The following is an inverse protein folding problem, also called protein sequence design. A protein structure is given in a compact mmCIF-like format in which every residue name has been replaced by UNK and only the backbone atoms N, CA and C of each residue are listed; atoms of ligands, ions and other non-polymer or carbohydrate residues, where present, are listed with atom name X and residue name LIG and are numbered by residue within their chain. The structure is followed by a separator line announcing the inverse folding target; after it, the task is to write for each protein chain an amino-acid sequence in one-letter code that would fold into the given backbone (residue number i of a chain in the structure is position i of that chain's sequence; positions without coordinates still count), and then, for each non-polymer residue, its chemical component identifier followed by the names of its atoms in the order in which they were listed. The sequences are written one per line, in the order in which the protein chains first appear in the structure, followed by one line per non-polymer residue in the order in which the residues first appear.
data_IF_984953141929
#
_entry.id   IF_984953141929
#
_cell.length_a   1.000
_cell.length_b   1.000
_cell.length_c   1.000
_cell.angle_alpha   90.00
_cell.angle_beta   90.00
_cell.angle_gamma   90.00
#
_symmetry.space_group_name_H-M   'P 1'
#
loop_
_entity.id
_entity.type
_entity.pdbx_description
1 polymer ?
#
# COMPACT_ATOMS: atom_id res chain seq x y z
N UNK A 1 -30.62 29.46 -15.59
CA UNK A 1 -29.88 28.23 -15.10
C UNK A 1 -28.87 27.82 -16.32
N UNK A 2 -27.36 28.34 -15.81
CA UNK A 2 -26.16 28.91 -17.05
C UNK A 2 -25.93 27.22 -17.58
N UNK A 3 -26.27 27.07 -19.27
CA UNK A 3 -26.06 26.46 -20.05
C UNK A 3 -25.31 25.23 -19.51
N UNK A 4 -23.82 25.54 -18.93
CA UNK A 4 -22.92 24.79 -18.38
C UNK A 4 -23.39 23.47 -17.02
N UNK A 5 -24.33 24.33 -16.14
CA UNK A 5 -25.15 23.22 -15.09
C UNK A 5 -26.32 22.39 -15.42
N UNK A 6 -26.84 22.50 -17.25
CA UNK A 6 -27.48 21.95 -17.61
C UNK A 6 -26.77 20.65 -18.45
N UNK A 7 -25.62 20.93 -18.23
CA UNK A 7 -24.20 19.71 -19.65
C UNK A 7 -23.88 18.85 -18.33
N UNK A 8 -23.97 19.51 -17.16
CA UNK A 8 -23.04 18.66 -15.76
C UNK A 8 -24.20 17.55 -15.47
N UNK A 9 -25.89 17.91 -15.63
CA UNK A 9 -26.69 16.96 -14.87
C UNK A 9 -27.12 16.03 -16.03
N UNK A 10 -26.80 16.52 -17.45
CA UNK A 10 -27.44 15.31 -18.63
C UNK A 10 -25.88 14.33 -18.71
N UNK A 11 -24.79 14.85 -18.35
CA UNK A 11 -23.44 13.79 -17.98
C UNK A 11 -24.07 13.25 -17.18
N UNK A 12 -24.24 13.46 -15.52
CA UNK A 12 -24.70 12.73 -14.51
C UNK A 12 -25.76 11.40 -14.80
N UNK A 13 -26.86 12.15 -15.77
CA UNK A 13 -27.84 11.44 -16.17
C UNK A 13 -27.51 10.30 -17.22
N UNK A 14 -26.68 10.41 -18.03
CA UNK A 14 -26.13 9.39 -18.67
C UNK A 14 -25.16 8.70 -18.28
N UNK A 15 -24.19 9.15 -17.43
CA UNK A 15 -23.90 7.89 -16.62
C UNK A 15 -24.36 7.19 -15.66
N UNK A 16 -25.40 7.74 -14.47
CA UNK A 16 -26.59 7.06 -13.97
C UNK A 16 -27.22 6.18 -14.98
N UNK A 17 -28.14 6.30 -16.41
CA UNK A 17 -28.13 5.72 -17.11
C UNK A 17 -27.95 4.68 -17.64
N UNK A 18 -26.50 5.17 -18.29
CA UNK A 18 -25.30 4.12 -19.19
C UNK A 18 -25.38 2.75 -17.72
N UNK A 19 -25.28 3.16 -16.14
CA UNK A 19 -24.70 1.91 -15.43
C UNK A 19 -26.01 1.76 -14.86
N UNK A 20 -27.48 1.88 -15.53
CA UNK A 20 -28.67 1.25 -15.36
C UNK A 20 -28.90 0.54 -16.23
N UNK A 21 -28.67 0.52 -17.49
CA UNK A 21 -28.84 -0.27 -18.49
C UNK A 21 -28.20 -0.98 -18.73
N UNK A 22 -26.74 -0.96 -18.32
CA UNK A 22 -25.52 -2.09 -18.18
C UNK A 22 -25.69 -2.79 -17.53
N UNK A 23 -26.54 -2.61 -16.22
CA UNK A 23 -26.71 -3.53 -14.85
C UNK A 23 -28.38 -4.05 -15.61
N UNK A 24 -29.39 -3.75 -16.26
CA UNK A 24 -30.40 -4.10 -16.46
C UNK A 24 -30.67 -5.13 -17.67
N UNK A 25 -29.36 -4.78 -19.04
CA UNK A 25 -29.40 -5.49 -20.27
C UNK A 25 -28.99 -7.10 -20.11
N UNK A 26 -28.53 -7.82 -18.97
CA UNK A 26 -28.17 -9.30 -18.80
C UNK A 26 -29.19 -10.14 -18.90
N UNK A 27 -29.85 -10.36 -19.86
CA UNK A 27 -30.77 -11.56 -19.80
C UNK A 27 -30.07 -12.70 -19.30
N UNK A 28 -30.66 -13.59 -18.41
CA UNK A 28 -30.14 -14.85 -18.16
C UNK A 28 -29.11 -14.52 -17.60
N UNK A 29 -29.60 -14.59 -15.93
CA UNK A 29 -28.81 -15.23 -15.00
C UNK A 29 -29.68 -14.71 -13.57
N UNK A 30 -30.62 -15.67 -13.62
CA UNK A 30 -31.34 -15.69 -12.02
C UNK A 30 -30.58 -15.94 -11.11
N UNK A 31 -29.19 -16.24 -11.06
CA UNK A 31 -28.32 -16.68 -10.20
C UNK A 31 -27.59 -15.54 -9.21
N UNK A 32 -27.44 -14.55 -10.12
CA UNK A 32 -27.00 -12.92 -9.78
C UNK A 32 -25.18 -13.32 -9.69
N UNK A 33 -24.55 -12.40 -8.92
CA UNK A 33 -22.92 -12.17 -9.07
C UNK A 33 -22.59 -11.49 -7.79
N UNK A 34 -21.13 -12.09 -7.75
CA UNK A 34 -20.77 -11.69 -6.17
C UNK A 34 -20.37 -10.30 -6.53
N UNK A 35 -20.65 -9.45 -5.62
CA UNK A 35 -20.58 -8.24 -5.71
C UNK A 35 -19.36 -7.20 -4.82
N UNK A 36 -18.49 -6.75 -5.54
CA UNK A 36 -16.80 -5.91 -5.02
C UNK A 36 -17.18 -4.72 -5.15
N UNK A 37 -17.26 -3.95 -3.90
CA UNK A 37 -17.46 -2.73 -3.56
C UNK A 37 -15.90 -1.91 -3.58
N UNK A 38 -15.71 -0.88 -4.39
CA UNK A 38 -14.02 -0.25 -4.00
C UNK A 38 -14.07 1.26 -4.26
N UNK A 39 -13.44 1.64 -3.84
CA UNK A 39 -13.23 3.26 -4.05
C UNK A 39 -12.28 3.57 -5.48
N UNK A 40 -12.77 4.15 -6.43
CA UNK A 40 -12.58 4.65 -7.52
C UNK A 40 -11.01 5.40 -7.75
N UNK A 41 -10.19 5.59 -8.60
CA UNK A 41 -9.11 6.08 -8.75
C UNK A 41 -7.40 5.50 -8.45
N UNK A 42 -7.77 4.81 -7.64
CA UNK A 42 -6.12 4.18 -7.46
C UNK A 42 -5.95 3.04 -8.61
N UNK A 43 -4.92 3.02 -8.22
CA UNK A 43 -3.98 1.56 -9.14
C UNK A 43 -4.56 0.33 -9.14
N UNK A 44 -4.38 0.32 -7.86
CA UNK A 44 -5.06 -1.46 -7.06
C UNK A 44 -6.79 -1.32 -7.73
N UNK A 45 -7.52 -0.47 -7.73
CA UNK A 45 -8.58 -0.66 -8.46
C UNK A 45 -9.19 -0.72 -9.47
N UNK A 46 -7.65 -0.09 -10.44
CA UNK A 46 -8.35 -0.47 -11.88
C UNK A 46 -7.97 -1.72 -11.86
N UNK A 47 -6.53 -1.95 -11.86
CA UNK A 47 -6.10 -3.49 -12.20
C UNK A 47 -6.95 -4.78 -11.59
N UNK A 48 -7.79 -4.42 -10.24
CA UNK A 48 -8.52 -5.28 -10.22
C UNK A 48 -9.80 -5.29 -10.80
N UNK A 49 -10.60 -4.66 -10.93
CA UNK A 49 -11.61 -4.54 -11.93
C UNK A 49 -11.25 -5.17 -13.66
N UNK A 50 -9.82 -4.87 -14.42
CA UNK A 50 -9.35 -5.25 -15.13
C UNK A 50 -9.30 -7.15 -15.14
N UNK A 51 -9.03 -7.57 -13.79
CA UNK A 51 -8.59 -8.99 -13.07
C UNK A 51 -9.78 -9.16 -12.84
N UNK A 52 -11.34 -8.97 -12.60
CA UNK A 52 -12.29 -9.25 -12.19
C UNK A 52 -12.58 -9.41 -13.73
N UNK A 53 -12.62 -8.77 -14.62
CA UNK A 53 -12.98 -8.69 -15.92
C UNK A 53 -12.55 -10.20 -16.52
N UNK A 54 -11.17 -10.44 -16.38
CA UNK A 54 -10.46 -11.68 -16.82
C UNK A 54 -11.27 -12.86 -16.15
N UNK A 55 -11.45 -13.08 -14.75
CA UNK A 55 -12.29 -13.76 -14.27
C UNK A 55 -13.61 -14.06 -14.70
N UNK A 56 -14.74 -13.22 -15.07
CA UNK A 56 -16.16 -13.04 -15.92
C UNK A 56 -15.35 -14.21 -17.18
N UNK A 57 -14.57 -14.19 -17.89
CA UNK A 57 -14.19 -14.68 -19.46
C UNK A 57 -14.16 -15.72 -18.81
N UNK A 58 -13.38 -16.28 -17.84
CA UNK A 58 -12.74 -17.38 -17.44
C UNK A 58 -13.43 -18.42 -17.08
N UNK A 59 -14.38 -18.63 -16.01
CA UNK A 59 -15.35 -19.11 -15.63
C UNK A 59 -16.27 -20.07 -16.15
N UNK A 60 -16.71 -21.10 -15.61
CA UNK A 60 -17.98 -22.13 -16.69
C UNK A 60 -19.48 -21.42 -15.91
N UNK A 61 -20.30 -22.01 -16.36
CA UNK A 61 -21.48 -21.31 -16.22
C UNK A 61 -22.11 -21.82 -15.52
N UNK A 62 -21.47 -22.53 -14.16
CA UNK A 62 -21.87 -23.11 -12.83
C UNK A 62 -21.22 -22.29 -11.85
N UNK A 63 -19.91 -21.17 -12.21
CA UNK A 63 -19.58 -20.38 -11.26
C UNK A 63 -20.53 -18.57 -11.61
N UNK A 64 -20.51 -18.40 -10.14
CA UNK A 64 -20.95 -16.67 -10.41
C UNK A 64 -19.90 -15.90 -10.61
N UNK A 65 -20.15 -14.63 -12.02
CA UNK A 65 -19.33 -13.65 -12.28
C UNK A 65 -19.41 -12.76 -11.25
N UNK A 66 -18.20 -11.65 -11.21
CA UNK A 66 -17.94 -10.78 -10.26
C UNK A 66 -18.49 -9.78 -10.72
N UNK A 67 -18.80 -8.19 -10.17
CA UNK A 67 -19.43 -7.00 -10.42
C UNK A 67 -18.88 -6.14 -9.68
N UNK A 68 -18.23 -5.45 -9.91
CA UNK A 68 -17.41 -4.04 -9.17
C UNK A 68 -18.44 -3.01 -9.49
N UNK A 69 -18.61 -3.03 -7.79
CA UNK A 69 -19.73 -1.13 -8.22
C UNK A 69 -18.34 -0.48 -7.11
N UNK A 70 -18.23 0.87 -8.33
CA UNK A 70 -17.07 2.10 -7.73
C UNK A 70 -18.09 2.81 -6.48
N UNK A 71 -17.16 3.44 -5.79
CA UNK A 71 -17.45 4.91 -4.56
C UNK A 71 -16.51 5.58 -5.26
N UNK A 72 -17.22 6.97 -5.12
CA UNK A 72 -16.19 7.85 -5.47
C UNK A 72 -15.01 7.66 -4.12
N UNK A 73 -15.41 7.65 -3.12
CA UNK A 73 -14.49 8.34 -1.87
C UNK A 73 -15.08 6.87 -0.67
N UNK A 74 -14.14 6.91 0.64
CA UNK A 74 -14.20 5.95 1.56
C UNK A 74 -15.77 6.35 2.45
N UNK A 75 -16.32 7.34 2.37
CA UNK A 75 -17.67 8.06 3.03
C UNK A 75 -18.52 8.18 2.13
N UNK A 76 -18.49 8.14 1.21
CA UNK A 76 -19.93 7.42 0.25
C UNK A 76 -19.92 6.02 0.34
N UNK A 77 -18.93 5.08 0.35
CA UNK A 77 -19.10 3.76 0.44
C UNK A 77 -19.59 3.23 2.03
N UNK A 78 -18.84 4.22 2.63
CA UNK A 78 -19.47 3.80 4.52
C UNK A 78 -20.79 3.89 4.58
N UNK A 79 -21.42 5.28 3.96
CA UNK A 79 -22.79 5.53 3.58
C UNK A 79 -23.64 4.69 3.37
N UNK A 80 -23.46 4.04 2.36
CA UNK A 80 -23.88 2.99 1.55
C UNK A 80 -24.03 1.77 2.06
N UNK A 81 -22.97 1.15 3.24
CA UNK A 81 -23.53 0.15 4.09
C UNK A 81 -24.88 0.56 5.13
N UNK A 82 -25.33 1.35 5.07
CA UNK A 82 -26.25 1.36 6.20
C UNK A 82 -27.60 1.08 5.19
N UNK A 83 -27.54 0.58 3.86
CA UNK A 83 -28.98 0.36 3.31
C UNK A 83 -28.30 -1.02 2.74
N UNK A 84 -27.17 -1.28 2.34
CA UNK A 84 -26.77 -2.38 1.51
C UNK A 84 -25.34 -3.36 1.89
N UNK A 85 -25.10 -4.51 1.58
CA UNK A 85 -24.22 -4.64 2.10
C UNK A 85 -23.58 -5.45 0.78
N UNK A 86 -21.97 -5.59 0.44
CA UNK A 86 -21.91 -6.44 -0.77
C UNK A 86 -21.33 -7.43 -0.46
N UNK A 87 -20.46 -8.09 -0.94
CA UNK A 87 -20.56 -9.98 -0.49
C UNK A 87 -18.55 -9.51 -0.17
N UNK A 88 -17.51 -8.49 -0.94
CA UNK A 88 -16.46 -8.43 -0.85
C UNK A 88 -16.29 -6.67 -0.95
N UNK A 89 -15.47 -6.70 -0.55
CA UNK A 89 -14.71 -5.10 -0.19
C UNK A 89 -13.15 -5.01 -0.56
N UNK A 90 -12.74 -4.33 -1.62
CA UNK A 90 -11.48 -4.13 -1.85
C UNK A 90 -11.21 -2.70 -1.00
N UNK A 91 -10.27 -3.05 -0.07
CA UNK A 91 -10.01 -2.39 0.83
C UNK A 91 -8.42 -2.23 1.45
N UNK A 92 -8.03 -1.22 1.86
CA UNK A 92 -6.29 -1.22 2.89
C UNK A 92 -6.89 -1.83 4.36
N UNK A 93 -6.03 -2.51 4.72
CA UNK A 93 -5.78 -3.36 5.97
C UNK A 93 -6.34 -2.59 7.11
N UNK A 94 -5.88 -1.10 7.53
CA UNK A 94 -6.54 -0.12 8.36
C UNK A 94 -8.41 -0.24 8.45
N UNK A 95 -8.94 -0.06 7.08
CA UNK A 95 -10.14 -0.13 6.75
C UNK A 95 -10.79 -1.61 7.18
N UNK A 96 -10.05 -2.68 7.01
CA UNK A 96 -10.68 -4.09 6.76
C UNK A 96 -10.78 -4.58 8.78
N UNK A 97 -9.30 -3.95 9.28
CA UNK A 97 -9.37 -3.91 10.86
C UNK A 97 -10.74 -3.32 11.45
N UNK A 98 -10.63 -1.92 11.51
CA UNK A 98 -11.96 -1.23 11.92
C UNK A 98 -13.27 -2.22 11.60
N UNK A 99 -13.36 -3.08 10.27
CA UNK A 99 -14.77 -3.61 9.95
C UNK A 99 -14.67 -4.38 10.70
N UNK A 100 -14.28 -5.36 10.81
CA UNK A 100 -13.33 -6.58 11.76
C UNK A 100 -14.16 -6.45 13.33
N UNK A 101 -13.31 -5.48 13.74
CA UNK A 101 -13.62 -4.72 15.45
C UNK A 101 -15.24 -4.21 15.52
N UNK A 102 -15.73 -4.10 13.99
CA UNK A 102 -17.48 -3.54 14.59
C UNK A 102 -18.00 -4.66 13.91
N UNK A 103 -17.79 -6.03 13.99
CA UNK A 103 -18.39 -7.25 13.57
C UNK A 103 -19.18 -7.59 11.53
N UNK A 104 -18.42 -6.59 11.25
CA UNK A 104 -18.98 -6.78 9.97
C UNK A 104 -18.28 -7.63 8.63
N UNK A 105 -17.69 -8.12 9.39
CA UNK A 105 -16.56 -9.10 8.57
C UNK A 105 -17.10 -10.52 8.56
N UNK A 106 -16.95 -11.65 8.19
CA UNK A 106 -16.80 -12.97 8.37
C UNK A 106 -16.16 -13.47 8.11
N UNK A 107 -15.34 -14.79 8.77
CA UNK A 107 -14.47 -15.80 8.10
C UNK A 107 -14.36 -16.85 7.57
N UNK A 108 -13.76 -16.76 5.89
CA UNK A 108 -14.16 -18.07 5.24
C UNK A 108 -13.00 -19.12 5.08
N UNK A 109 -12.10 -18.60 6.24
CA UNK A 109 -10.85 -20.03 5.57
C UNK A 109 -11.69 -21.22 5.96
N UNK A 110 -12.40 -21.78 6.24
CA UNK A 110 -12.75 -23.42 6.62
C UNK A 110 -13.35 -23.67 5.28
N UNK A 111 -13.94 -22.58 4.64
CA UNK A 111 -14.73 -22.79 2.66
C UNK A 111 -13.63 -23.21 1.55
N UNK A 112 -12.36 -22.11 2.07
CA UNK A 112 -11.26 -22.02 1.16
C UNK A 112 -10.28 -23.20 1.12
N UNK A 113 -10.21 -24.00 2.61
CA UNK A 113 -9.84 -25.04 2.66
C UNK A 113 -8.20 -24.95 2.45
N UNK A 114 -7.60 -26.52 1.66
CA UNK A 114 -6.75 -25.90 1.11
C UNK A 114 -6.21 -24.98 0.08
N UNK A 115 -7.28 -24.54 -0.68
CA UNK A 115 -6.64 -23.08 -1.21
C UNK A 115 -6.81 -22.04 -0.52
N UNK A 116 -7.00 -21.65 1.33
CA UNK A 116 -6.31 -20.82 1.50
C UNK A 116 -5.24 -19.90 1.53
N UNK A 117 -4.95 -19.20 1.27
CA UNK A 117 -3.44 -18.20 1.20
C UNK A 117 -2.60 -18.61 2.52
N UNK A 118 -1.70 -18.89 2.64
CA UNK A 118 -0.35 -18.68 3.75
C UNK A 118 0.04 -17.53 3.42
N UNK A 119 0.16 -16.59 4.54
CA UNK A 119 0.52 -15.44 4.81
C UNK A 119 1.58 -15.56 5.61
N UNK A 120 2.75 -14.89 5.51
CA UNK A 120 3.99 -15.09 6.40
C UNK A 120 3.40 -14.55 8.01
N UNK A 121 3.96 -15.22 8.64
CA UNK A 121 3.50 -15.20 10.21
C UNK A 121 3.98 -13.63 10.81
N UNK A 122 4.38 -12.79 10.21
CA UNK A 122 4.92 -11.41 10.52
C UNK A 122 3.27 -10.42 10.10
N UNK A 123 2.74 -11.16 8.75
CA UNK A 123 1.62 -10.29 8.45
C UNK A 123 0.68 -10.66 9.19
N UNK A 124 0.19 -12.16 9.49
CA UNK A 124 -0.97 -12.54 10.32
C UNK A 124 -0.82 -12.24 11.64
N UNK A 125 0.68 -12.30 12.13
CA UNK A 125 0.04 -12.70 13.59
C UNK A 125 -0.13 -11.59 14.43
N UNK A 126 -0.51 -10.34 13.82
CA UNK A 126 -0.88 -8.65 14.27
C UNK A 126 -2.62 -8.58 14.46
N UNK A 127 -3.10 -9.75 13.75
CA UNK A 127 -4.75 -9.38 13.14
C UNK A 127 -5.53 -10.71 13.21
N UNK A 128 -6.21 -11.17 13.26
CA UNK A 128 -6.88 -12.72 13.58
C UNK A 128 -8.31 -12.45 12.60
N UNK A 129 -8.18 -10.85 11.72
CA UNK A 129 -9.07 -11.19 10.30
C UNK A 129 -8.25 -11.31 9.01
N UNK A 130 -6.81 -11.17 9.48
CA UNK A 130 -6.08 -11.91 8.23
C UNK A 130 -5.47 -13.15 7.88
N UNK A 131 -5.98 -13.89 6.56
CA UNK A 131 -6.49 -14.94 6.26
C UNK A 131 -7.60 -15.41 6.80
N UNK A 132 -8.08 -15.08 7.43
CA UNK A 132 -10.00 -15.59 8.19
C UNK A 132 -10.86 -14.69 7.22
N UNK A 133 -11.11 -13.27 7.20
CA UNK A 133 -11.78 -12.68 6.68
C UNK A 133 -11.56 -11.38 5.63
N UNK A 134 -10.41 -11.37 5.89
CA UNK A 134 -9.69 -10.39 5.09
C UNK A 134 -7.93 -10.97 4.43
N UNK A 135 -8.04 -10.83 3.02
CA UNK A 135 -6.72 -11.41 1.94
C UNK A 135 -6.62 -10.58 1.30
N UNK A 136 -5.07 -10.10 2.50
CA UNK A 136 -4.28 -9.20 1.28
C UNK A 136 -3.70 -10.09 0.58
N UNK A 137 -3.49 -8.83 -0.68
CA UNK A 137 -3.06 -9.38 -2.35
C UNK A 137 -1.07 -8.64 -2.24
N UNK A 138 -1.71 -7.39 -1.99
CA UNK A 138 0.17 -7.20 -1.69
C UNK A 138 0.29 -6.19 -0.61
N UNK A 139 1.00 -5.03 -0.03
CA UNK A 139 1.53 -4.12 0.62
C UNK A 139 2.49 -3.01 -0.49
N UNK A 140 2.16 -1.58 -0.01
CA UNK A 140 3.24 -0.94 0.00
C UNK A 140 3.84 -0.78 1.15
N UNK A 141 5.27 -0.82 0.87
CA UNK A 141 6.82 -0.60 2.12
C UNK A 141 7.34 0.76 1.55
N UNK A 142 7.86 1.40 2.31
CA UNK A 142 9.02 2.42 1.84
C UNK A 142 10.13 1.80 1.46
N UNK A 143 10.65 1.99 0.66
CA UNK A 143 12.31 1.40 -0.13
C UNK A 143 12.94 2.63 -0.65
N UNK A 144 13.96 2.44 -0.36
CA UNK A 144 15.17 3.26 -0.90
C UNK A 144 15.49 3.06 -2.02
N UNK A 145 14.92 3.77 -2.68
CA UNK A 145 15.47 4.02 -4.34
C UNK A 145 16.73 4.74 -4.84
N UNK A 146 18.00 4.01 -5.44
CA UNK A 146 19.28 5.02 -5.45
C UNK A 146 19.55 4.81 -7.23
N UNK A 147 20.61 5.95 -7.31
CA UNK A 147 21.19 5.81 -8.09
C UNK A 147 22.57 5.14 -8.10
N UNK A 148 22.71 4.02 -8.56
CA UNK A 148 24.02 3.07 -8.45
C UNK A 148 25.29 3.77 -8.91
N UNK A 149 25.80 4.99 -9.99
CA UNK A 149 26.86 5.86 -9.72
C UNK A 149 27.15 6.51 -8.68
N UNK A 150 25.58 7.43 -8.04
CA UNK A 150 26.23 8.03 -7.53
C UNK A 150 26.30 7.63 -6.18
N UNK A 151 25.81 6.22 -5.54
CA UNK A 151 26.21 5.29 -4.58
C UNK A 151 27.12 4.49 -4.56
N UNK A 152 27.78 4.18 -5.27
CA UNK A 152 28.89 3.84 -5.48
C UNK A 152 30.22 3.87 -4.78
N UNK A 153 30.14 2.70 -3.82
CA UNK A 153 31.43 3.15 -2.74
C UNK A 153 31.41 3.28 -1.47
N UNK A 154 29.43 3.72 -1.74
CA UNK A 154 28.82 4.28 0.02
C UNK A 154 28.09 3.41 1.10
N UNK A 155 28.51 3.43 1.95
CA UNK A 155 27.90 2.28 2.86
C UNK A 155 26.44 3.13 3.20
N UNK A 156 25.20 2.48 2.66
CA UNK A 156 24.10 2.78 2.64
C UNK A 156 23.41 1.68 3.70
N UNK A 157 24.09 0.89 4.42
CA UNK A 157 23.63 -0.38 5.30
C UNK A 157 22.73 0.24 6.54
N UNK A 158 22.70 1.13 6.90
CA UNK A 158 22.03 1.60 8.28
C UNK A 158 21.63 3.27 7.87
N UNK A 159 20.71 3.94 8.25
CA UNK A 159 20.18 5.20 8.70
C UNK A 159 21.44 5.87 8.75
N UNK A 160 22.13 5.55 9.85
CA UNK A 160 23.39 5.96 10.23
C UNK A 160 24.16 6.33 9.22
N UNK A 161 24.63 5.42 8.51
CA UNK A 161 25.96 5.02 7.07
C UNK A 161 25.21 6.04 6.12
N UNK A 162 23.66 5.87 5.80
CA UNK A 162 23.02 6.68 5.17
C UNK A 162 23.27 8.10 5.29
N UNK A 163 23.58 8.22 6.70
CA UNK A 163 23.79 10.45 7.01
C UNK A 163 24.84 10.57 6.35
N UNK A 164 25.81 9.72 6.90
CA UNK A 164 27.33 10.12 7.03
C UNK A 164 27.70 10.10 5.73
N UNK A 165 26.76 9.07 4.79
CA UNK A 165 27.37 9.04 3.40
C UNK A 165 26.95 10.61 2.75
N UNK A 166 25.73 11.00 2.65
CA UNK A 166 25.07 12.09 2.84
C UNK A 166 25.67 13.34 2.90
N UNK A 167 26.69 13.51 4.27
CA UNK A 167 27.23 14.58 4.85
C UNK A 167 28.72 14.53 3.55
N UNK A 168 29.40 13.32 3.60
CA UNK A 168 30.51 13.01 2.86
C UNK A 168 30.12 13.79 0.86
N UNK A 169 29.30 13.10 0.94
CA UNK A 169 29.12 13.76 -0.46
C UNK A 169 28.41 15.19 -0.73
N UNK A 170 27.74 15.66 0.36
CA UNK A 170 27.49 17.06 0.54
C UNK A 170 29.00 17.75 0.25
N UNK A 171 29.57 17.55 1.06
CA UNK A 171 31.11 18.04 1.46
C UNK A 171 32.04 18.50 0.22
N UNK A 172 31.63 17.08 -0.65
CA UNK A 172 32.74 16.69 -2.01
C UNK A 172 32.34 17.35 -2.95
N UNK A 173 30.63 17.63 -3.26
CA UNK A 173 30.05 18.05 -4.15
C UNK A 173 29.08 19.75 -3.91
N UNK A 174 28.86 19.98 -3.25
CA UNK A 174 28.08 20.90 -3.01
C UNK A 174 26.06 20.56 -2.79
N UNK A 175 26.02 19.03 -3.31
CA UNK A 175 24.17 19.14 -3.49
C UNK A 175 24.33 18.21 -2.63
N UNK A 176 22.74 18.03 -2.03
CA UNK A 176 22.28 17.17 -1.32
C UNK A 176 22.27 15.70 -1.95
N UNK A 177 22.01 15.17 -1.38
CA UNK A 177 22.38 13.33 -1.53
C UNK A 177 21.01 12.62 -1.40
N UNK A 178 20.34 12.78 -0.09
CA UNK A 178 19.32 11.98 -0.62
C UNK A 178 17.58 12.35 -0.32
N UNK A 179 16.71 12.21 -0.26
CA UNK A 179 15.22 12.94 0.07
C UNK A 179 14.35 12.13 0.59
N UNK A 180 13.63 12.35 1.86
CA UNK A 180 12.02 11.31 2.15
C UNK A 180 11.26 12.22 1.42
N UNK A 181 10.28 11.14 0.73
CA UNK A 181 9.07 11.84 0.24
C UNK A 181 8.25 11.96 1.31
N UNK A 182 8.07 10.59 2.20
CA UNK A 182 7.25 10.59 3.53
C UNK A 182 8.17 10.15 4.73
N UNK A 183 8.08 10.96 5.68
CA UNK A 183 9.30 10.26 6.89
C UNK A 183 8.34 9.67 7.85
N UNK A 184 7.09 10.06 7.90
CA UNK A 184 6.16 9.14 9.32
C UNK A 184 6.32 7.43 9.21
N UNK A 185 6.46 7.05 7.95
CA UNK A 185 6.97 5.61 7.63
C UNK A 185 7.75 5.33 8.39
N UNK A 186 8.77 5.91 7.83
CA UNK A 186 10.06 5.77 8.68
C UNK A 186 10.64 5.60 9.89
N UNK A 187 10.28 6.43 10.74
CA UNK A 187 9.72 6.61 11.85
C UNK A 187 9.15 5.63 12.66
N UNK A 188 7.89 4.91 11.67
CA UNK A 188 6.91 3.97 12.14
C UNK A 188 7.74 2.54 12.29
N UNK A 189 8.34 1.92 11.20
CA UNK A 189 8.76 1.11 10.75
C UNK A 189 10.26 0.79 11.51
N UNK A 190 11.16 2.20 12.36
CA UNK A 190 11.85 1.67 13.39
C UNK A 190 11.44 1.55 14.84
N UNK A 191 9.87 2.30 14.92
CA UNK A 191 9.71 1.63 16.18
C UNK A 191 9.10 0.31 16.46
N UNK A 192 8.64 -0.18 15.18
CA UNK A 192 8.44 -1.75 15.23
C UNK A 192 9.93 -2.56 15.34
N UNK A 193 10.72 -2.34 14.76
CA UNK A 193 12.06 -2.97 14.62
C UNK A 193 12.23 -2.79 16.18
N UNK A 194 12.31 -1.65 16.66
CA UNK A 194 12.56 -1.75 18.08
C UNK A 194 11.76 -2.20 19.46
N UNK A 195 10.66 -2.69 18.67
CA UNK A 195 9.51 -3.20 19.58
C UNK A 195 8.74 -2.33 20.20
N UNK A 196 9.40 -0.80 19.90
CA UNK A 196 8.46 0.04 20.97
C UNK A 196 7.29 0.15 20.77
N UNK A 197 5.85 0.38 21.42
CA UNK A 197 4.45 0.71 20.90
C UNK A 197 4.16 1.35 19.94
N UNK A 198 3.23 1.01 18.92
CA UNK A 198 3.13 2.60 17.94
C UNK A 198 2.29 3.12 18.30
N UNK A 199 2.61 4.27 18.44
CA UNK A 199 1.54 5.32 19.10
C UNK A 199 2.12 6.52 17.84
N UNK A 200 1.03 7.19 16.88
CA UNK A 200 1.06 8.32 16.16
C UNK A 200 1.20 9.82 16.97
N UNK A 201 0.72 9.59 18.47
CA UNK A 201 0.50 10.90 19.13
C UNK A 201 2.10 11.45 19.61
N UNK A 202 1.43 12.29 20.89
CA UNK A 202 2.65 12.99 21.57
C UNK A 202 3.84 11.54 21.88
N UNK A 203 3.34 10.55 22.69
CA UNK A 203 3.83 9.87 23.46
C UNK A 203 5.47 9.08 22.48
N UNK A 204 5.11 9.06 20.96
CA UNK A 204 5.85 8.31 19.96
C UNK A 204 7.01 9.54 19.92
N UNK A 205 7.35 10.44 20.01
CA UNK A 205 8.10 11.60 20.43
C UNK A 205 9.03 12.39 21.10
N UNK A 206 8.68 11.20 22.59
CA UNK A 206 9.30 10.87 23.57
C UNK A 206 10.28 10.28 23.52
N UNK A 207 10.15 9.11 22.58
CA UNK A 207 10.88 7.78 22.54
C UNK A 207 12.44 7.88 22.23
N UNK A 208 13.35 7.07 22.39
CA UNK A 208 14.52 7.43 22.24
C UNK A 208 15.19 7.03 20.50
N UNK A 209 14.09 6.28 19.68
CA UNK A 209 14.11 6.20 18.18
C UNK A 209 13.98 7.27 17.75
N UNK A 210 12.91 7.92 17.97
CA UNK A 210 12.47 9.29 17.61
C UNK A 210 13.68 10.37 17.72
N UNK A 211 14.08 10.62 18.81
CA UNK A 211 15.19 11.62 18.81
C UNK A 211 16.72 11.16 18.05
N UNK A 212 16.57 9.71 18.24
CA UNK A 212 18.18 9.44 17.43
C UNK A 212 17.26 9.82 15.30
N UNK A 213 16.50 9.03 14.84
CA UNK A 213 15.88 10.04 13.61
C UNK A 213 16.04 10.84 13.57
N UNK A 214 15.31 11.75 14.52
CA UNK A 214 15.05 12.98 14.24
C UNK A 214 16.31 13.92 14.54
N UNK A 215 17.47 13.59 15.36
CA UNK A 215 18.75 14.18 15.11
C UNK A 215 19.78 13.87 13.61
N UNK A 216 19.32 12.29 13.48
CA UNK A 216 19.68 12.23 12.00
C UNK A 216 19.43 13.25 10.68
N UNK A 217 18.24 13.41 11.11
CA UNK A 217 17.63 14.09 9.50
C UNK A 217 17.68 15.45 9.81
N UNK A 218 18.11 15.98 11.08
CA UNK A 218 18.12 17.41 11.53
C UNK A 218 19.33 17.92 10.97
N UNK A 219 20.40 17.31 11.56
CA UNK A 219 21.74 17.52 10.68
C UNK A 219 22.18 17.43 9.65
N UNK A 220 21.62 16.74 8.63
CA UNK A 220 21.23 16.36 7.45
C UNK A 220 20.50 17.55 6.83
N UNK A 221 19.54 17.82 7.32
CA UNK A 221 18.57 19.46 6.90
C UNK A 221 19.66 20.26 6.99
N UNK A 222 20.13 20.75 8.08
CA UNK A 222 20.79 21.92 8.51
C UNK A 222 22.22 22.00 7.46
N UNK A 223 22.88 21.00 7.10
CA UNK A 223 24.38 20.88 6.53
C UNK A 223 23.65 21.07 5.00
N UNK A 224 22.31 20.58 4.89
CA UNK A 224 21.89 20.40 3.12
C UNK A 224 22.05 19.02 2.79
N UNK A 225 22.67 18.08 3.48
CA UNK A 225 22.65 17.01 2.60
C UNK A 225 21.45 16.05 2.46
N UNK A 226 20.05 16.26 3.21
CA UNK A 226 18.58 16.10 2.80
C UNK A 226 18.42 17.45 2.21
N UNK A 227 17.89 16.80 1.31
CA UNK A 227 16.90 17.96 0.21
C UNK A 227 15.24 17.77 0.56
N UNK A 228 14.91 18.68 1.02
CA UNK A 228 13.57 19.10 1.45
C UNK A 228 12.86 19.38 0.49
N UNK A 229 12.94 19.64 -0.69
CA UNK A 229 12.24 19.93 -2.27
C UNK A 229 10.95 18.71 -2.24
N UNK A 230 10.02 18.76 -1.92
CA UNK A 230 9.36 17.67 -2.55
C UNK A 230 8.57 17.78 -3.72
N UNK A 231 8.41 16.98 -4.25
CA UNK A 231 7.19 16.49 -5.40
C UNK A 231 7.82 15.85 -6.51
N UNK A 232 9.09 15.35 -6.55
CA UNK A 232 9.78 14.44 -7.49
C UNK A 232 10.92 13.70 -7.24
N UNK A 233 11.38 13.26 -5.76
CA UNK A 233 12.64 12.59 -5.48
C UNK A 233 12.86 11.39 -6.55
N UNK A 234 11.98 10.85 -7.15
CA UNK A 234 11.64 9.38 -8.32
C UNK A 234 12.89 9.89 -9.11
N UNK A 235 12.66 11.34 -10.16
CA UNK A 235 13.10 11.90 -11.00
C UNK A 235 14.44 12.16 -10.85
N UNK A 236 14.46 12.92 -9.78
CA UNK A 236 15.39 13.66 -9.16
C UNK A 236 17.07 12.59 -8.92
N UNK A 237 16.27 11.41 -8.66
CA UNK A 237 17.60 10.15 -8.57
C UNK A 237 17.41 9.56 -9.93
N UNK A 238 17.16 9.53 -10.46
CA UNK A 238 17.11 9.09 -12.15
C UNK A 238 17.60 9.92 -12.83
N UNK A 239 17.35 11.03 -12.49
CA UNK A 239 18.42 12.36 -12.91
C UNK A 239 20.08 12.69 -12.72
N UNK A 240 19.97 11.98 -11.82
CA UNK A 240 21.30 11.64 -11.06
C UNK A 240 21.45 13.67 -10.23
N UNK A 241 20.58 13.49 -9.88
CA UNK A 241 20.62 14.94 -8.89
C UNK A 241 20.60 14.72 -7.18
N UNK A 242 20.06 13.18 -6.86
CA UNK A 242 19.95 12.86 -5.64
C UNK A 242 20.74 11.67 -5.76
N UNK A 243 22.08 11.11 -5.19
CA UNK A 243 22.08 10.01 -5.17
C UNK A 243 20.85 8.92 -4.59
N UNK A 244 19.83 9.07 -3.89
CA UNK A 244 18.73 8.48 -3.39
C UNK A 244 17.81 9.07 -2.83
N UNK A 245 16.36 8.15 -2.35
CA UNK A 245 15.16 8.52 -2.03
C UNK A 245 14.39 7.51 -1.50
N UNK A 246 14.35 7.91 -0.36
CA UNK A 246 13.01 7.16 0.41
C UNK A 246 11.55 7.19 -0.07
N UNK A 247 11.27 6.27 -0.32
CA UNK A 247 9.94 6.30 -1.19
C UNK A 247 8.74 5.13 -0.88
N UNK A 248 7.18 5.55 -0.95
CA UNK A 248 6.70 4.40 -1.32
C UNK A 248 7.16 3.27 -2.24
N UNK A 249 6.41 2.25 -2.54
CA UNK A 249 7.11 1.39 -3.57
C UNK A 249 5.54 1.78 -4.65
N UNK A 250 4.43 2.37 -4.39
CA UNK A 250 3.34 3.13 -5.50
C UNK A 250 4.11 4.31 -6.42
N UNK A 251 5.00 4.90 -5.71
CA UNK A 251 5.81 6.05 -6.38
C UNK A 251 6.95 5.44 -7.53
N UNK A 252 7.40 4.34 -7.62
CA UNK A 252 8.45 3.77 -8.50
C UNK A 252 8.04 3.80 -9.67
N UNK A 253 9.01 4.32 -10.17
CA UNK A 253 8.39 3.85 -11.90
C UNK A 253 8.23 3.12 -12.20
N UNK A 254 7.15 2.85 -13.27
CA UNK A 254 6.58 1.54 -13.89
C UNK A 254 7.66 0.08 -14.27
N UNK A 255 8.75 1.08 -14.57
CA UNK A 255 9.76 0.15 -14.97
C UNK A 255 11.16 0.65 -14.41
N UNK A 256 12.29 -0.12 -14.15
CA UNK A 256 13.79 0.30 -14.03
C UNK A 256 14.37 0.53 -14.88
N UNK A 257 14.95 1.56 -15.24
CA UNK A 257 16.03 1.94 -16.08
C UNK A 257 17.87 1.97 -15.85
N UNK A 258 18.55 1.43 -16.60
CA UNK A 258 19.93 1.62 -16.44
C UNK A 258 20.32 2.59 -15.25
N UNK A 259 21.07 1.98 -14.27
CA UNK A 259 21.47 2.90 -13.41
C UNK A 259 20.64 3.26 -12.34
N UNK A 260 19.46 2.63 -11.72
CA UNK A 260 18.93 2.85 -10.55
C UNK A 260 18.43 1.32 -10.15
N UNK A 261 18.35 1.18 -8.72
CA UNK A 261 18.04 -0.27 -8.36
C UNK A 261 16.69 0.45 -6.86
N UNK A 262 16.13 -0.86 -6.43
CA UNK A 262 15.66 -0.64 -5.22
C UNK A 262 15.94 -1.46 -3.97
N UNK A 263 16.23 -0.83 -3.08
CA UNK A 263 16.48 -1.24 -1.19
C UNK A 263 15.46 -1.39 -0.71
N UNK A 264 15.71 -2.10 0.33
CA UNK A 264 15.23 -2.35 1.36
C UNK A 264 15.47 -0.60 2.23
N UNK A 265 14.13 -0.12 2.57
CA UNK A 265 15.00 1.17 4.35
C UNK A 265 15.44 0.11 4.67
N UNK A 266 17.03 0.97 5.30
CA UNK A 266 18.16 0.13 5.87
C UNK A 266 17.79 0.80 7.04
N UNK A 267 17.64 -0.15 8.41
CA UNK A 267 17.24 -0.12 9.89
C UNK A 267 18.21 1.05 10.33
N UNK A 268 18.02 1.58 11.33
CA UNK A 268 18.59 2.48 12.03
C UNK A 268 20.06 2.71 12.55
N UNK A 269 20.24 1.48 12.95
CA UNK A 269 21.50 0.79 13.15
C UNK A 269 21.89 -0.89 12.74
N UNK A 270 22.73 -1.03 12.77
CA UNK A 270 23.45 -2.64 12.46
C UNK A 270 22.82 -3.58 13.40
N UNK A 271 22.57 -3.07 14.71
CA UNK A 271 21.88 -3.66 15.56
C UNK A 271 20.34 -3.82 15.49
N UNK A 272 19.65 -2.93 14.73
CA UNK A 272 18.21 -2.75 14.29
C UNK A 272 17.92 -4.22 14.28
N UNK A 273 16.23 -3.94 15.10
CA UNK A 273 15.31 -5.49 14.73
C UNK A 273 15.10 -5.34 13.48
N UNK A 274 14.25 -6.74 13.14
CA UNK A 274 13.68 -7.03 12.20
C UNK A 274 11.79 -6.55 11.65
N UNK A 275 11.95 -6.35 10.49
CA UNK A 275 10.53 -6.06 10.03
C UNK A 275 10.00 -4.71 9.28
N UNK A 276 8.80 -4.85 8.96
CA UNK A 276 8.60 -3.51 7.38
C UNK A 276 7.28 -3.09 7.89
N UNK A 277 6.99 -1.93 7.89
CA UNK A 277 5.63 -1.67 7.96
C UNK A 277 5.69 -1.07 6.71
N UNK A 278 4.01 -2.23 6.89
CA UNK A 278 3.41 -2.09 5.15
C UNK A 278 2.22 -1.76 5.50
N UNK A 279 1.29 -0.79 4.32
CA UNK A 279 0.20 -0.87 4.07
C UNK A 279 -0.66 -2.07 3.19
N UNK A 280 -1.13 -2.86 3.67
CA UNK A 280 -1.48 -4.04 3.02
C UNK A 280 -3.03 -3.82 2.15
N UNK A 281 -3.21 -3.77 1.30
CA UNK A 281 -4.45 -3.76 0.50
C UNK A 281 -4.97 -5.18 -0.23
N UNK A 282 -6.03 -5.51 0.26
CA UNK A 282 -6.90 -6.58 -0.20
C UNK A 282 -8.25 -6.66 -0.59
N UNK A 283 -8.93 -7.83 0.02
CA UNK A 283 -10.42 -8.28 -0.17
C UNK A 283 -10.90 -8.63 1.43
N UNK A 284 -11.88 -8.30 2.27
CA UNK A 284 -12.34 -8.29 3.03
C UNK A 284 -13.76 -8.32 2.79
N UNK A 285 -14.20 -9.67 3.37
CA UNK A 285 -15.50 -10.63 2.90
C UNK A 285 -16.23 -9.82 4.26
N UNK A 286 -17.75 -9.28 3.05
CA UNK A 286 -18.69 -9.09 4.42
C UNK A 286 -19.97 -9.59 4.94
N UNK A 287 -19.42 -9.87 5.80
CA UNK A 287 -20.72 -10.46 6.89
C UNK A 287 -21.99 -11.20 6.37
N UNK A 288 -22.80 -9.95 5.96
CA UNK A 288 -23.97 -9.38 5.26
C UNK A 288 -24.29 -9.93 4.26
N UNK A 289 -23.22 -10.11 3.55
CA UNK A 289 -22.99 -10.63 1.55
C UNK A 289 -24.24 -11.66 1.28
N UNK A 290 -24.99 -11.19 0.08
CA UNK A 290 -25.67 -11.86 -0.66
C UNK A 290 -25.47 -13.78 -1.15
N UNK A 291 -24.25 -13.47 -0.99
CA UNK A 291 -23.58 -15.18 -1.68
C UNK A 291 -22.93 -16.09 -0.55
N UNK A 292 -23.37 -17.33 -0.85
CA UNK A 292 -23.04 -18.41 0.03
C UNK A 292 -21.48 -18.10 0.19
N UNK A 293 -20.54 -18.78 0.99
CA UNK A 293 -19.24 -18.81 0.96
C UNK A 293 -18.74 -19.49 0.32
N UNK A 294 -19.38 -20.57 -0.24
CA UNK A 294 -18.77 -21.29 -1.35
C UNK A 294 -18.52 -20.57 -2.53
N UNK A 295 -19.40 -19.54 -2.89
CA UNK A 295 -19.26 -18.88 -4.07
C UNK A 295 -18.11 -17.83 -4.07
N UNK A 296 -17.77 -17.38 -2.94
CA UNK A 296 -17.08 -16.37 -2.45
C UNK A 296 -15.63 -16.78 -2.85
N UNK A 297 -15.49 -18.60 -1.90
CA UNK A 297 -14.47 -18.67 -1.88
C UNK A 297 -13.89 -19.71 -3.33
N UNK A 298 -14.80 -19.80 -4.43
CA UNK A 298 -14.31 -20.55 -5.48
C UNK A 298 -13.72 -19.03 -6.32
N UNK A 299 -14.22 -17.66 -6.24
CA UNK A 299 -13.26 -16.80 -6.93
C UNK A 299 -12.29 -16.28 -6.07
N UNK A 300 -12.09 -16.48 -4.78
CA UNK A 300 -10.64 -16.26 -3.91
C UNK A 300 -9.56 -17.55 -4.46
N UNK A 301 -10.29 -18.59 -4.26
CA UNK A 301 -9.22 -19.57 -4.75
C UNK A 301 -8.79 -19.60 -6.02
N UNK A 302 -9.19 -18.79 -7.11
CA UNK A 302 -9.34 -18.58 -8.32
C UNK A 302 -7.94 -17.27 -8.25
N UNK A 303 -8.43 -16.19 -7.54
CA UNK A 303 -7.51 -14.82 -7.52
C UNK A 303 -6.02 -15.68 -6.90
N UNK A 304 -6.09 -16.63 -5.82
CA UNK A 304 -4.66 -16.86 -5.60
C UNK A 304 -3.66 -17.95 -5.72
N UNK A 305 -5.00 -18.73 -6.95
CA UNK A 305 -3.98 -19.58 -7.48
C UNK A 305 -3.32 -19.11 -9.37
N UNK A 306 -2.47 -19.92 -9.43
CA UNK A 306 -1.31 -19.60 -10.38
C UNK A 306 -0.81 -18.10 -10.61
N UNK A 307 -0.66 -17.75 -9.24
CA UNK A 307 0.26 -16.44 -9.06
C UNK A 307 -0.28 -15.34 -9.35
N UNK A 308 -2.06 -14.88 -9.44
CA UNK A 308 -2.45 -13.81 -10.03
C UNK A 308 -2.77 -13.10 -8.94
N UNK A 309 -2.78 -13.34 -7.78
CA UNK A 309 -2.73 -12.39 -6.53
C UNK A 309 -1.26 -11.64 -6.40
N UNK A 310 -0.20 -12.34 -6.72
CA UNK A 310 1.88 -11.86 -6.85
C UNK A 310 1.17 -11.03 -8.82
N UNK A 311 0.88 -11.08 -9.42
CA UNK A 311 0.83 -10.42 -10.27
C UNK A 311 0.06 -9.30 -10.06
N UNK A 312 -1.10 -9.41 -9.55
CA UNK A 312 -2.09 -7.68 -9.33
C UNK A 312 -0.95 -6.72 -8.50
N UNK A 313 -0.74 -7.73 -6.62
CA UNK A 313 0.02 -6.74 -6.15
C UNK A 313 1.38 -6.25 -7.24
N UNK A 314 2.08 -7.01 -7.92
CA UNK A 314 3.14 -6.06 -8.81
C UNK A 314 2.73 -5.17 -10.02
N UNK A 315 1.75 -5.63 -10.54
CA UNK A 315 1.16 -4.63 -11.69
C UNK A 315 0.71 -2.97 -10.64
N UNK A 316 0.39 -3.35 -9.55
CA UNK A 316 -0.21 -2.23 -8.71
C UNK A 316 1.35 -1.25 -7.73
N UNK A 317 2.80 -2.02 -8.22
CA UNK A 317 3.37 -1.88 -7.65
C UNK A 317 3.59 -2.20 -6.13
N UNK A 318 3.39 -3.02 -5.24
CA UNK A 318 3.11 -3.46 -4.15
C UNK A 318 3.61 -4.69 -4.18
N UNK A 319 4.52 -4.61 -2.84
CA UNK A 319 5.11 -6.56 -2.56
C UNK A 319 3.73 -7.06 -2.36
N UNK A 320 4.45 -8.20 -3.49
CA UNK A 320 3.48 -9.43 -2.66
C UNK A 320 2.74 -9.65 -1.61
N UNK A 321 1.76 -10.31 -0.53
CA UNK A 321 1.78 -10.29 0.78
C UNK A 321 1.83 -11.97 0.88
N UNK A 322 1.94 -13.04 0.10
CA UNK A 322 2.66 -13.80 -0.25
C UNK A 322 4.21 -14.24 -0.58
N UNK A 323 4.81 -15.27 0.13
CA UNK A 323 6.06 -15.40 -0.84
C UNK A 323 5.74 -16.13 -1.87
N UNK A 324 6.20 -15.65 -3.32
CA UNK A 324 6.10 -15.56 -4.47
C UNK A 324 7.08 -16.60 -5.49
N UNK A 325 6.23 -17.76 -6.19
CA UNK A 325 7.43 -18.63 -7.04
C UNK A 325 7.68 -18.09 -8.16
N UNK A 326 7.29 -16.84 -8.43
CA UNK A 326 7.11 -16.01 -9.58
C UNK A 326 8.26 -15.72 -10.33
N UNK A 327 9.09 -16.27 -11.32
CA UNK A 327 9.79 -15.81 -12.06
C UNK A 327 9.87 -14.90 -12.90
N UNK A 328 10.75 -13.86 -13.08
CA UNK A 328 10.62 -12.57 -13.70
C UNK A 328 11.43 -11.94 -14.47
N UNK A 329 11.60 -11.70 -15.55
CA UNK A 329 12.72 -11.07 -16.24
C UNK A 329 12.17 -9.28 -15.60
N UNK A 330 11.67 -8.86 -15.37
CA UNK A 330 11.09 -7.31 -14.56
C UNK A 330 12.13 -6.85 -14.09
N UNK A 331 12.86 -5.98 -14.20
CA UNK A 331 14.17 -5.49 -12.94
C UNK A 331 13.00 -5.23 -11.55
N UNK A 332 11.91 -4.07 -12.00
CA UNK A 332 11.01 -3.74 -10.93
C UNK A 332 10.42 -5.19 -10.43
N UNK A 333 9.41 -5.92 -10.86
CA UNK A 333 8.73 -7.08 -10.66
C UNK A 333 10.15 -8.34 -9.71
N UNK A 334 11.27 -7.91 -10.08
CA UNK A 334 12.17 -8.89 -9.48
C UNK A 334 12.17 -8.08 -8.11
N UNK A 335 12.35 -7.11 -7.90
CA UNK A 335 12.81 -6.18 -6.72
C UNK A 335 11.90 -5.96 -5.67
N UNK A 336 10.88 -5.62 -6.15
CA UNK A 336 9.44 -5.99 -5.43
C UNK A 336 9.17 -7.32 -4.56
N UNK A 337 9.81 -8.61 -5.64
CA UNK A 337 9.80 -9.77 -4.99
C UNK A 337 10.43 -9.72 -4.06
N UNK A 338 11.73 -9.36 -4.21
CA UNK A 338 12.88 -9.48 -3.43
C UNK A 338 12.69 -8.81 -1.69
N UNK A 339 11.86 -7.70 -1.90
CA UNK A 339 11.73 -6.80 -0.40
C UNK A 339 10.68 -8.35 0.24
N UNK A 340 10.26 -8.72 -0.43
CA UNK A 340 9.01 -9.97 0.79
C UNK A 340 9.41 -10.98 1.15
N UNK A 341 10.59 -10.64 2.29
CA UNK A 341 11.46 -11.53 3.01
C UNK A 341 10.64 -11.91 3.78
N UNK A 342 9.05 -11.78 4.12
CA UNK A 342 8.62 -12.26 4.81
C UNK A 342 7.98 -11.71 6.65
N UNK A 343 8.94 -10.56 6.74
CA UNK A 343 8.94 -9.89 7.52
C UNK A 343 7.68 -8.19 7.67
N UNK A 344 7.04 -8.21 6.67
CA UNK A 344 5.65 -7.08 6.41
C UNK A 344 5.03 -7.36 7.39
N UNK A 345 4.51 -6.25 7.64
CA UNK A 345 3.74 -6.33 8.90
C UNK A 345 2.68 -4.79 8.78
N UNK A 346 1.59 -5.67 9.01
CA UNK A 346 0.40 -4.85 9.06
C UNK A 346 -0.11 -4.34 10.19
N UNK A 347 0.21 -3.52 10.53
CA UNK A 347 -0.57 -3.22 12.28
C UNK A 347 -1.71 -2.79 12.17
N UNK A 348 -1.91 -2.92 13.49
CA UNK A 348 -3.70 -2.25 13.48
C UNK A 348 -3.67 -0.85 13.68
N UNK A 349 -4.35 0.25 13.40
CA UNK A 349 -4.65 1.48 13.98
C UNK A 349 -4.61 1.16 15.50
N UNK A 350 -3.70 2.01 16.74
CA UNK A 350 -3.96 1.95 18.08
C UNK A 350 -5.42 3.01 18.07
N UNK A 351 -5.30 3.46 17.33
CA UNK A 351 -6.82 4.63 17.44
C UNK A 351 -8.03 4.75 16.30
N UNK A 352 -8.85 5.56 16.46
CA UNK A 352 -9.58 5.26 15.53
C UNK A 352 -9.20 6.80 14.53
N UNK A 353 -8.13 7.70 15.02
CA UNK A 353 -7.50 8.65 14.55
C UNK A 353 -6.51 7.97 13.51
N UNK A 354 -5.86 7.33 13.83
CA UNK A 354 -4.22 6.99 13.16
C UNK A 354 -4.14 7.78 11.76
N UNK A 355 -4.83 7.48 11.03
CA UNK A 355 -4.37 8.62 9.99
C UNK A 355 -4.57 9.76 9.76
N UNK A 356 -5.23 10.87 10.65
CA UNK A 356 -5.26 11.86 11.40
C UNK A 356 -3.67 12.30 11.84
N UNK A 357 -3.55 11.67 12.39
CA UNK A 357 -2.49 11.38 13.63
C UNK A 357 -0.61 11.28 12.57
N UNK A 358 -1.16 10.46 11.93
CA UNK A 358 0.20 10.21 11.05
C UNK A 358 0.17 11.53 9.70
N UNK A 359 -0.57 11.97 9.75
CA UNK A 359 -0.64 13.34 8.66
C UNK A 359 -0.39 14.59 9.47
N UNK A 360 -0.55 14.50 10.73
CA UNK A 360 0.02 15.73 11.45
C UNK A 360 1.39 15.68 12.23
N UNK A 361 1.96 14.36 12.09
CA UNK A 361 3.24 13.68 12.57
C UNK A 361 4.25 14.11 11.67
N UNK A 362 3.65 13.79 10.26
CA UNK A 362 4.13 14.11 9.22
C UNK A 362 4.64 15.80 8.94
N UNK A 363 3.42 16.29 9.17
CA UNK A 363 3.30 18.19 8.71
C UNK A 363 4.49 18.19 9.70
N UNK A 364 4.49 17.95 11.06
CA UNK A 364 5.42 18.34 12.44
C UNK A 364 6.92 18.54 11.48
N UNK A 365 6.95 17.12 11.80
CA UNK A 365 8.22 17.13 11.26
C UNK A 365 9.07 18.01 9.86
N UNK A 366 8.11 17.84 9.05
CA UNK A 366 8.58 18.53 7.74
C UNK A 366 8.93 19.76 8.40
N UNK A 367 8.11 20.31 8.70
CA UNK A 367 8.19 22.02 9.34
C UNK A 367 9.22 22.24 10.11
N UNK A 368 9.29 21.24 11.02
CA UNK A 368 10.77 21.51 12.02
C UNK A 368 11.89 21.25 11.15
N UNK A 369 12.24 19.76 10.25
CA UNK A 369 13.21 20.28 9.60
C UNK A 369 13.61 21.27 8.20
N UNK A 370 12.38 21.75 7.64
CA UNK A 370 12.34 23.10 7.52
C UNK A 370 12.73 24.46 7.94
N UNK A 371 12.69 24.98 9.20
CA UNK A 371 12.93 25.70 9.75
C UNK A 371 14.67 25.68 10.13
N UNK A 372 15.06 23.93 10.26
CA UNK A 372 16.75 23.93 10.65
C UNK A 372 17.54 24.31 9.22
N UNK A 373 16.81 24.47 7.87
CA UNK A 373 16.44 24.55 6.73
C UNK A 373 17.22 25.93 6.21
N UNK A 374 17.05 26.85 6.98
CA UNK A 374 16.72 28.43 6.62
C UNK A 374 18.00 28.56 7.31
#
# INVERSE_FOLDING_TARGET
MKIRNLLTVLAALVIVGGIYVFAVSRPDDARGAITVWYVEGGTMSNEFVALAAGYNKSISRASLPVQCVPFADEDAMAAAFDTQAPDLVLCSHYRAFDMHARGKLTGISAALGDNAPDYPRALSSRSACIGASYFPVGAEVQVLFVNTTLTAGRDLTTLEALSAAAEEYRTETGKPFYAAADYAPLFFTEYLREGEEFDAGSAARSSKVYKHIYNLLAENAYTGALSLTSGDEVSAVRAGELGCAVVGTTALPKKLSLGVSVLPVPPLTAAGGEGELGEAWGLAVVARGSRSTGDISAFLAWLFSSNRDTRLALQTQLVPARTSSLITRDALWSALIALNTGEIVALPPADSDFAANRADFERDIRARLAFLAQ
#
